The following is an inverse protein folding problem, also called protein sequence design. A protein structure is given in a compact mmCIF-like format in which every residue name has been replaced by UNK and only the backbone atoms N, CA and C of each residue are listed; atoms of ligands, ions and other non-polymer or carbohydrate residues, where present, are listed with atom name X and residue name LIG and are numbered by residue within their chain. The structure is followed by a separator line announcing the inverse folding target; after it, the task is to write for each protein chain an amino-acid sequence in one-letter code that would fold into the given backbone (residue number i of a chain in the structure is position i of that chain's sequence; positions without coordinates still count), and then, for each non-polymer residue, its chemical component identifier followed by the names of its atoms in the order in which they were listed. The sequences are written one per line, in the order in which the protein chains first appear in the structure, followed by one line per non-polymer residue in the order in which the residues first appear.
data_IF_082681356874
#
_entry.id   IF_082681356874
#
_cell.length_a   1.000
_cell.length_b   1.000
_cell.length_c   1.000
_cell.angle_alpha   90.00
_cell.angle_beta   90.00
_cell.angle_gamma   90.00
#
_symmetry.space_group_name_H-M   'P 1'
#
loop_
_entity.id
_entity.type
_entity.pdbx_description
1 polymer ?
#
# COMPACT_ATOMS: atom_id res chain seq x y z
N UNK A 1 -8.05 20.54 -38.78
CA UNK A 1 -8.42 20.19 -37.38
C UNK A 1 -8.97 18.79 -37.21
N UNK A 2 -7.74 18.23 -36.55
CA UNK A 2 -8.75 16.85 -35.88
C UNK A 2 -8.89 16.06 -34.97
N UNK A 3 -10.24 16.53 -34.89
CA UNK A 3 -11.17 16.66 -33.53
C UNK A 3 -11.09 15.04 -33.05
N UNK A 4 -10.50 14.39 -33.59
CA UNK A 4 -10.08 12.98 -32.73
C UNK A 4 -8.80 13.32 -31.83
N UNK A 5 -7.93 13.29 -32.22
CA UNK A 5 -6.81 13.62 -31.43
C UNK A 5 -7.07 14.49 -30.44
N UNK A 6 -7.63 15.62 -30.30
CA UNK A 6 -7.98 16.50 -29.31
C UNK A 6 -9.15 15.92 -28.10
N UNK A 7 -9.64 15.07 -28.87
CA UNK A 7 -10.93 14.56 -27.81
C UNK A 7 -9.93 13.18 -27.21
N UNK A 8 -8.68 12.51 -27.55
CA UNK A 8 -7.79 11.77 -27.34
C UNK A 8 -6.75 12.50 -26.06
N UNK A 9 -6.67 13.62 -26.41
CA UNK A 9 -5.43 14.09 -25.84
C UNK A 9 -6.67 14.16 -24.48
N UNK A 10 -7.41 15.29 -24.38
CA UNK A 10 -8.83 15.31 -23.36
C UNK A 10 -8.50 14.04 -22.25
N UNK A 11 -8.80 12.79 -22.93
CA UNK A 11 -8.93 11.23 -22.31
C UNK A 11 -7.68 11.34 -21.56
N UNK A 12 -6.77 11.32 -22.00
CA UNK A 12 -5.48 11.13 -21.55
C UNK A 12 -4.59 12.02 -20.08
N UNK A 13 -5.12 13.53 -20.45
CA UNK A 13 -4.75 14.35 -19.63
C UNK A 13 -5.74 13.81 -17.97
N UNK A 14 -7.37 13.34 -18.43
CA UNK A 14 -7.92 13.19 -16.96
C UNK A 14 -7.52 12.19 -16.81
N UNK A 15 -7.29 10.86 -17.36
CA UNK A 15 -6.74 9.80 -16.82
C UNK A 15 -5.73 9.86 -16.00
N UNK A 16 -4.27 10.98 -16.19
CA UNK A 16 -3.49 11.38 -15.37
C UNK A 16 -3.69 12.01 -14.42
N UNK A 17 -4.97 13.22 -14.37
CA UNK A 17 -5.21 13.70 -13.50
C UNK A 17 -6.11 12.86 -12.15
N UNK A 18 -6.70 11.84 -12.52
CA UNK A 18 -7.18 10.70 -11.83
C UNK A 18 -6.35 9.56 -11.18
N UNK A 19 -5.06 9.15 -12.14
CA UNK A 19 -3.79 8.64 -11.67
C UNK A 19 -3.16 9.50 -10.01
N UNK A 20 -2.80 10.48 -10.35
CA UNK A 20 -2.50 11.36 -9.44
C UNK A 20 -3.40 11.52 -8.28
N UNK A 21 -4.31 12.07 -8.19
CA UNK A 21 -5.92 12.04 -7.46
C UNK A 21 -5.61 10.71 -6.06
N UNK A 22 -5.52 9.79 -6.98
CA UNK A 22 -5.88 8.18 -6.79
C UNK A 22 -4.24 7.99 -5.47
N UNK A 23 -3.46 8.37 -5.82
CA UNK A 23 -2.24 7.96 -5.40
C UNK A 23 -2.32 9.30 -4.09
N UNK A 24 -2.16 10.26 -4.21
CA UNK A 24 -2.50 11.27 -3.09
C UNK A 24 -3.22 10.82 -1.98
N UNK A 25 -4.34 9.96 -2.18
CA UNK A 25 -5.56 10.17 -1.54
C UNK A 25 -4.73 8.80 -0.78
N UNK A 26 -4.41 7.70 -1.48
CA UNK A 26 -4.03 6.72 -0.57
C UNK A 26 -3.14 6.53 0.09
N UNK A 27 -1.55 7.67 -0.22
CA UNK A 27 -0.73 8.24 0.41
C UNK A 27 -0.83 9.01 1.94
N UNK A 28 -2.17 9.94 1.85
CA UNK A 28 -2.81 10.66 2.98
C UNK A 28 -3.38 8.95 3.81
N UNK A 29 -4.23 8.61 3.29
CA UNK A 29 -4.44 7.43 4.17
C UNK A 29 -4.17 6.61 4.46
N UNK A 30 -2.89 6.27 4.35
CA UNK A 30 -2.00 5.49 4.64
C UNK A 30 -0.90 6.04 5.90
N UNK A 31 -0.87 7.36 5.97
CA UNK A 31 -0.18 8.36 7.09
C UNK A 31 -1.34 8.16 7.48
N UNK A 32 -2.43 8.85 7.81
CA UNK A 32 -3.48 8.81 8.87
C UNK A 32 -3.23 7.26 9.57
N UNK A 33 -3.20 6.47 9.22
CA UNK A 33 -3.28 5.02 9.74
C UNK A 33 -2.08 4.53 10.40
N UNK A 34 -1.03 5.20 9.98
CA UNK A 34 0.38 5.02 10.36
C UNK A 34 0.25 6.07 11.65
N UNK A 35 -0.01 7.05 12.03
CA UNK A 35 -0.26 7.97 13.01
C UNK A 35 -1.29 7.15 13.85
N UNK A 36 -2.04 6.56 13.60
CA UNK A 36 -3.39 6.26 14.53
C UNK A 36 -2.65 4.96 14.91
N UNK A 37 -2.30 4.13 14.34
CA UNK A 37 -1.30 2.92 14.96
C UNK A 37 0.37 3.23 15.65
N UNK A 38 0.60 4.32 15.93
CA UNK A 38 1.16 4.97 16.27
C UNK A 38 0.50 5.07 17.99
N UNK A 39 -0.54 6.27 17.71
CA UNK A 39 -1.26 6.33 18.83
C UNK A 39 -1.60 5.46 19.81
N UNK A 40 -2.42 3.92 19.24
CA UNK A 40 -2.36 2.93 19.27
C UNK A 40 -1.62 2.10 20.24
N UNK A 41 -0.05 1.97 20.23
CA UNK A 41 1.07 1.58 20.67
C UNK A 41 1.24 2.07 22.13
N UNK A 42 1.25 4.08 22.05
CA UNK A 42 1.49 4.27 22.91
C UNK A 42 0.94 4.52 23.78
N UNK A 43 -0.74 4.64 23.71
CA UNK A 43 -1.80 4.40 24.74
C UNK A 43 -2.42 3.28 25.44
N UNK A 44 -0.88 1.71 24.57
CA UNK A 44 -1.08 0.03 25.13
C UNK A 44 0.43 0.46 26.17
N UNK A 45 1.04 1.16 26.19
CA UNK A 45 2.31 1.42 27.20
C UNK A 45 3.50 0.84 26.25
N UNK A 46 3.53 1.00 24.50
CA UNK A 46 4.81 -0.17 23.72
C UNK A 46 3.89 -0.89 23.15
N UNK A 47 4.81 -1.64 22.29
CA UNK A 47 4.82 -2.57 21.18
C UNK A 47 4.08 -3.96 21.76
N UNK A 48 4.29 -4.70 23.08
CA UNK A 48 4.57 -5.36 23.78
C UNK A 48 2.54 -6.01 23.83
N UNK A 49 1.72 -6.77 23.27
CA UNK A 49 0.45 -7.03 23.42
C UNK A 49 0.12 -7.43 25.06
N UNK A 50 -0.88 -6.73 25.11
CA UNK A 50 -1.34 -6.63 26.71
C UNK A 50 -3.00 -6.94 26.75
N UNK A 51 -3.27 -7.64 27.60
CA UNK A 51 -4.91 -7.66 27.81
C UNK A 51 -5.29 -5.96 28.02
N UNK A 52 -4.89 -5.45 28.88
CA UNK A 52 -5.35 -3.98 28.55
C UNK A 52 -5.31 -3.54 27.63
N UNK A 53 -4.04 -3.45 26.46
CA UNK A 53 -4.31 -2.74 25.33
C UNK A 53 -5.23 -3.67 24.19
N UNK A 54 -5.35 -4.99 23.86
CA UNK A 54 -6.70 -5.86 23.24
C UNK A 54 -8.10 -4.99 24.08
N UNK A 55 -8.54 -4.61 25.21
CA UNK A 55 -9.78 -4.10 25.74
C UNK A 55 -9.65 -2.51 25.40
N UNK A 56 -8.63 -1.97 25.41
CA UNK A 56 -8.56 -0.45 24.66
C UNK A 56 -9.25 -0.25 23.37
N UNK A 57 -8.40 -1.56 22.74
CA UNK A 57 -8.77 -1.14 21.40
C UNK A 57 -10.23 -1.51 21.10
N UNK A 58 -10.94 -2.34 21.89
CA UNK A 58 -12.17 -2.87 21.87
C UNK A 58 -13.03 -1.69 22.09
N UNK A 59 -13.08 -0.92 23.04
CA UNK A 59 -13.61 -0.01 24.10
C UNK A 59 -13.26 1.13 22.80
N UNK A 60 -12.26 1.81 22.33
CA UNK A 60 -12.28 2.85 21.13
C UNK A 60 -12.84 2.50 19.91
N UNK A 61 -12.91 1.17 19.43
CA UNK A 61 -13.75 0.75 17.83
C UNK A 61 -15.04 0.85 18.15
N UNK A 62 -15.59 0.87 19.58
CA UNK A 62 -17.14 1.07 19.59
C UNK A 62 -17.75 2.52 19.12
N UNK A 63 -16.29 3.36 19.92
CA UNK A 63 -17.07 4.73 19.74
C UNK A 63 -16.88 4.91 18.64
N UNK A 64 -15.57 4.76 18.07
CA UNK A 64 -15.13 5.21 16.46
C UNK A 64 -15.73 4.61 15.56
N UNK A 65 -16.50 3.72 15.39
CA UNK A 65 -17.27 2.94 14.26
C UNK A 65 -18.43 3.86 14.38
N UNK A 66 -19.17 4.31 15.97
CA UNK A 66 -20.11 4.67 15.86
C UNK A 66 -19.85 6.22 15.44
N UNK A 67 -19.16 7.00 15.50
CA UNK A 67 -18.83 7.99 14.77
C UNK A 67 -18.38 8.40 13.64
N UNK A 68 -17.34 7.63 12.98
CA UNK A 68 -16.73 7.45 11.44
C UNK A 68 -16.92 6.65 11.35
N UNK A 69 -18.04 5.21 11.54
CA UNK A 69 -18.33 4.31 10.76
C UNK A 69 -17.00 2.61 10.49
N UNK A 70 -17.23 2.01 9.87
CA UNK A 70 -16.73 0.48 9.72
C UNK A 70 -15.08 0.49 9.35
N UNK A 71 -14.65 1.64 9.28
CA UNK A 71 -13.31 1.64 8.80
C UNK A 71 -12.42 1.56 10.14
N UNK A 72 -12.89 1.36 11.23
CA UNK A 72 -12.52 1.75 12.49
C UNK A 72 -12.49 0.53 13.86
N UNK A 73 -13.27 -0.68 12.59
CA UNK A 73 -13.68 -1.97 13.11
C UNK A 73 -11.74 -2.58 13.99
N UNK A 74 -12.48 -3.08 15.45
CA UNK A 74 -10.98 -3.57 16.09
C UNK A 74 -10.26 -4.73 15.03
N UNK A 75 -10.30 -5.56 14.14
CA UNK A 75 -9.73 -6.01 12.83
C UNK A 75 -8.76 -4.90 12.54
N UNK A 76 -9.94 -3.85 12.39
CA UNK A 76 -8.91 -2.69 11.37
C UNK A 76 -7.39 -1.75 12.18
N UNK A 77 -8.19 -1.19 13.33
CA UNK A 77 -7.51 -1.11 14.15
C UNK A 77 -5.71 -1.52 15.01
N UNK A 78 -6.50 -2.82 14.65
CA UNK A 78 -4.91 -3.94 15.29
C UNK A 78 -4.33 -3.85 13.84
N UNK A 79 -4.71 -3.33 12.55
CA UNK A 79 -3.67 -3.62 11.35
C UNK A 79 -3.38 -2.15 11.18
N UNK A 80 -3.44 -1.10 11.93
CA UNK A 80 -3.19 -0.24 11.81
C UNK A 80 -2.04 -0.03 12.87
N UNK A 81 -1.93 -0.64 14.24
CA UNK A 81 -1.27 -0.99 15.24
C UNK A 81 -0.08 -1.64 14.60
N UNK A 82 -0.20 -2.93 13.80
CA UNK A 82 0.77 -3.82 13.24
C UNK A 82 1.17 -3.09 12.22
N UNK A 83 0.78 -2.34 11.04
CA UNK A 83 1.48 -1.27 9.72
C UNK A 83 2.16 -0.15 10.95
N UNK A 84 1.92 0.43 11.32
CA UNK A 84 2.83 0.91 12.37
C UNK A 84 4.41 0.28 13.13
N UNK A 85 4.03 -0.55 13.74
CA UNK A 85 5.41 -1.79 14.13
C UNK A 85 6.29 -1.83 13.33
N UNK A 86 5.39 -2.03 11.56
CA UNK A 86 6.12 -2.64 10.49
C UNK A 86 7.24 -1.70 9.73
N UNK A 87 6.09 -0.66 9.80
CA UNK A 87 6.94 0.51 9.11
C UNK A 87 7.78 2.03 10.26
N UNK A 88 7.85 1.16 11.58
CA UNK A 88 8.42 2.17 12.79
C UNK A 88 10.15 2.50 11.66
N UNK A 89 10.37 3.74 12.03
CA UNK A 89 12.05 3.81 11.52
C UNK A 89 12.41 3.48 10.09
N UNK A 90 11.67 3.74 9.15
CA UNK A 90 12.07 3.40 7.50
C UNK A 90 10.90 3.94 7.01
N UNK A 91 11.07 4.33 5.85
CA UNK A 91 10.29 5.52 5.18
C UNK A 91 9.15 4.87 4.86
N UNK A 92 7.91 6.06 5.17
CA UNK A 92 6.74 5.14 4.69
C UNK A 92 6.39 4.70 3.27
N UNK A 93 6.18 3.27 2.91
CA UNK A 93 5.61 2.36 1.81
C UNK A 93 3.97 2.63 1.29
N UNK A 94 3.91 3.96 0.34
CA UNK A 94 2.65 4.66 0.51
C UNK A 94 2.19 3.88 -0.97
N UNK A 95 2.89 3.28 -1.71
CA UNK A 95 3.00 3.09 -2.96
C UNK A 95 1.77 1.72 -3.24
N UNK A 96 1.95 0.93 -2.35
CA UNK A 96 0.97 -0.04 -1.83
C UNK A 96 -0.44 0.26 -1.14
N UNK A 97 -1.62 -0.03 -1.60
CA UNK A 97 -2.74 0.33 -1.12
C UNK A 97 -3.02 -0.45 -0.02
N UNK A 98 -3.96 0.06 1.44
CA UNK A 98 -4.42 -1.33 2.77
C UNK A 98 -5.15 -2.02 2.17
N UNK A 99 -5.23 -2.41 0.89
CA UNK A 99 -6.10 -3.86 0.79
C UNK A 99 -4.66 -5.01 0.48
N UNK A 100 -3.59 -4.53 -0.12
CA UNK A 100 -2.40 -5.13 -0.16
C UNK A 100 -1.87 -5.22 1.51
N UNK A 101 -1.43 -4.38 1.95
CA UNK A 101 -1.03 -4.51 3.37
C UNK A 101 -1.96 -5.48 4.31
N UNK A 102 -2.96 -5.71 4.25
CA UNK A 102 -3.95 -6.36 5.02
C UNK A 102 -3.73 -8.02 4.42
N UNK A 103 -3.11 -8.26 3.40
CA UNK A 103 -2.71 -9.32 3.09
C UNK A 103 -1.29 -9.79 3.69
N UNK A 104 -0.31 -8.78 3.86
CA UNK A 104 1.04 -8.77 4.46
C UNK A 104 1.11 -9.13 5.70
N UNK A 105 0.15 -8.34 6.39
CA UNK A 105 0.37 -8.39 8.10
C UNK A 105 0.17 -9.78 8.82
N UNK A 106 -0.14 -10.96 7.79
CA UNK A 106 -0.21 -12.40 8.30
C UNK A 106 1.01 -12.78 8.84
N UNK A 107 2.11 -12.32 7.69
CA UNK A 107 3.54 -12.69 7.18
C UNK A 107 4.85 -12.66 8.14
N UNK A 108 5.25 -13.33 9.18
CA UNK A 108 6.03 -12.96 10.24
C UNK A 108 7.57 -13.12 10.05
N UNK A 109 7.69 -13.42 8.72
CA UNK A 109 8.80 -13.39 8.14
C UNK A 109 9.27 -12.02 7.64
N UNK A 110 10.22 -11.36 8.38
CA UNK A 110 10.73 -10.04 7.63
C UNK A 110 11.06 -9.99 6.44
N UNK A 111 12.00 -10.78 5.68
CA UNK A 111 12.50 -11.13 4.24
C UNK A 111 10.99 -11.22 3.25
N UNK A 112 10.48 -12.34 3.46
CA UNK A 112 8.99 -12.49 2.91
C UNK A 112 8.36 -11.77 2.89
N UNK A 113 8.20 -11.32 4.08
CA UNK A 113 7.08 -9.83 3.72
C UNK A 113 7.58 -8.70 2.80
N UNK A 114 8.67 -8.08 3.52
CA UNK A 114 9.72 -7.48 2.10
C UNK A 114 9.95 -7.92 0.65
N UNK A 115 9.85 -9.18 0.79
CA UNK A 115 9.99 -9.39 -0.97
C UNK A 115 8.71 -9.28 -1.66
N UNK A 116 7.58 -9.23 -0.89
CA UNK A 116 6.24 -9.12 -1.17
C UNK A 116 5.81 -7.77 -1.39
N UNK A 117 6.41 -6.89 -0.54
CA UNK A 117 6.31 -5.88 -0.70
C UNK A 117 7.09 -4.66 -1.99
N UNK A 118 8.37 -5.40 -2.23
CA UNK A 118 9.13 -4.95 -3.54
C UNK A 118 8.60 -5.43 -4.47
N UNK A 119 7.86 -6.82 -4.61
CA UNK A 119 6.70 -7.36 -5.87
C UNK A 119 5.75 -6.43 -6.10
N UNK A 120 5.10 -6.02 -5.07
CA UNK A 120 4.07 -4.85 -5.02
C UNK A 120 4.52 -3.57 -5.84
N UNK A 121 5.68 -2.67 -5.47
CA UNK A 121 6.14 -1.89 -5.66
C UNK A 121 6.38 -1.79 -7.25
N UNK A 122 7.54 -2.80 -8.08
CA UNK A 122 8.03 -3.09 -8.66
C UNK A 122 7.46 -3.32 -10.24
N UNK A 123 6.14 -4.27 -9.81
CA UNK A 123 5.13 -4.42 -10.72
C UNK A 123 3.78 -4.05 -10.74
N UNK A 124 3.83 -3.35 -9.76
CA UNK A 124 2.20 -2.74 -9.35
C UNK A 124 0.77 -3.73 -8.84
N UNK A 125 1.10 -4.76 -8.25
CA UNK A 125 -0.07 -5.63 -8.21
C UNK A 125 -1.10 -5.20 -7.57
N UNK A 126 -1.83 -5.61 -8.18
CA UNK A 126 -3.16 -6.10 -6.99
C UNK A 126 -3.33 -6.72 -6.15
N UNK A 127 -4.51 -6.42 -5.66
CA UNK A 127 -4.56 -7.69 -4.40
C UNK A 127 -5.12 -8.92 -4.70
N UNK A 128 -5.50 -9.15 -5.73
CA UNK A 128 -5.76 -10.74 -6.40
C UNK A 128 -4.09 -11.37 -6.81
N UNK A 129 -3.85 -10.62 -7.06
CA UNK A 129 -2.11 -10.75 -7.80
C UNK A 129 -0.90 -11.46 -6.47
N UNK A 130 -1.39 -10.07 -5.74
CA UNK A 130 -0.36 -10.34 -4.60
C UNK A 130 -0.88 -11.30 -3.36
N UNK A 131 -2.18 -11.89 -3.61
CA UNK A 131 -2.60 -13.15 -3.41
C UNK A 131 -2.49 -14.30 -4.05
N UNK A 132 -2.83 -14.66 -5.18
CA UNK A 132 -2.01 -15.44 -6.01
C UNK A 132 -0.24 -15.77 -5.66
N UNK A 133 0.56 -14.71 -5.97
CA UNK A 133 2.09 -14.93 -5.39
C UNK A 133 2.05 -15.61 -4.14
N UNK A 134 1.47 -15.31 -2.98
CA UNK A 134 1.89 -15.40 -1.71
C UNK A 134 1.01 -16.76 -1.88
N UNK A 135 -0.06 -16.94 -2.26
CA UNK A 135 -0.33 -18.63 -1.85
C UNK A 135 0.39 -20.00 -2.96
N UNK A 136 0.99 -19.37 -4.00
CA UNK A 136 2.06 -20.20 -4.79
C UNK A 136 3.32 -19.86 -4.09
N UNK A 137 3.53 -19.63 -3.02
CA UNK A 137 4.62 -19.46 -1.80
C UNK A 137 6.08 -18.81 -2.65
N UNK A 138 5.36 -17.58 -3.63
CA UNK A 138 7.02 -17.59 -4.83
C UNK A 138 8.50 -17.19 -3.84
N UNK A 139 8.37 -16.15 -2.94
CA UNK A 139 8.97 -16.46 -2.00
C UNK A 139 9.71 -17.58 -1.56
N UNK A 140 9.48 -18.55 -0.87
CA UNK A 140 9.93 -19.85 -1.01
C UNK A 140 11.01 -20.49 -2.46
N UNK A 141 10.67 -20.25 -3.52
CA UNK A 141 11.44 -20.06 -4.61
C UNK A 141 12.98 -19.78 -5.03
N UNK A 142 13.07 -18.94 -4.09
CA UNK A 142 14.31 -17.94 -4.30
C UNK A 142 14.98 -19.05 -3.83
N UNK A 143 16.44 -18.41 -4.17
CA UNK A 143 17.71 -19.16 -3.41
C UNK A 143 17.87 -18.64 -2.50
N UNK A 144 18.33 -19.92 -1.27
CA UNK A 144 18.80 -19.26 -0.12
C UNK A 144 19.74 -18.05 0.31
N UNK A 145 20.56 -17.56 -1.05
CA UNK A 145 21.55 -16.27 -0.60
C UNK A 145 20.10 -14.67 -0.68
N UNK A 146 19.39 -15.00 -2.45
CA UNK A 146 18.56 -14.47 -2.30
C UNK A 146 17.38 -13.96 -1.45
N UNK A 147 17.03 -15.22 -0.34
CA UNK A 147 16.13 -14.77 0.72
C UNK A 147 16.71 -14.09 2.23
N UNK A 148 18.09 -14.06 1.58
CA UNK A 148 18.38 -13.15 2.75
C UNK A 148 18.85 -11.76 2.82
N UNK A 149 18.32 -10.83 3.81
CA UNK A 149 18.80 -9.06 4.33
C UNK A 149 17.48 -8.64 2.57
N UNK A 150 16.18 -9.34 2.74
CA UNK A 150 15.78 -7.95 1.27
C UNK A 150 15.46 -6.93 2.31
N UNK A 151 15.96 -5.56 1.85
CA UNK A 151 15.40 -4.56 1.97
C UNK A 151 14.04 -3.89 1.15
N UNK A 152 13.39 -3.63 2.15
CA UNK A 152 12.46 -2.58 0.95
C UNK A 152 13.33 -1.39 0.07
N UNK A 153 12.31 -1.64 -0.93
CA UNK A 153 13.03 -0.72 -2.38
C UNK A 153 12.49 0.41 -1.64
N UNK A 154 13.47 1.40 -1.30
CA UNK A 154 13.04 3.15 -1.20
C UNK A 154 13.50 3.71 -2.47
N UNK A 155 12.33 3.84 -3.24
CA UNK A 155 13.02 5.10 -4.23
C UNK A 155 12.75 6.27 -3.46
N UNK A 156 14.07 7.05 -3.46
CA UNK A 156 14.10 7.97 -2.94
C UNK A 156 13.04 9.08 -3.18
N UNK A 157 12.36 9.67 -3.00
CA UNK A 157 11.22 11.14 -2.61
C UNK A 157 12.21 11.94 -3.00
N UNK A 158 13.22 12.25 -4.17
CA UNK A 158 13.63 13.13 -4.44
C UNK A 158 12.61 14.20 -4.90
N UNK A 159 12.06 15.23 -3.89
CA UNK A 159 11.36 16.16 -3.94
C UNK A 159 11.22 16.85 -5.41
N UNK A 160 9.83 16.86 -5.98
CA UNK A 160 9.22 17.30 -7.33
C UNK A 160 9.43 15.55 -8.37
N UNK A 161 8.21 15.04 -8.38
CA UNK A 161 7.78 14.17 -9.34
C UNK A 161 7.52 15.44 -10.61
N UNK A 162 8.53 15.38 -11.47
CA UNK A 162 8.58 15.95 -12.35
C UNK A 162 7.25 15.42 -13.49
N UNK A 163 6.27 16.42 -13.98
CA UNK A 163 5.25 15.39 -15.16
C UNK A 163 5.93 14.15 -15.89
N UNK A 164 7.12 14.40 -15.90
CA UNK A 164 7.61 13.29 -17.08
C UNK A 164 8.18 11.75 -16.11
N UNK A 165 8.66 11.98 -14.72
CA UNK A 165 8.60 11.20 -13.90
C UNK A 165 7.41 10.36 -13.06
N UNK A 166 6.52 11.33 -13.12
CA UNK A 166 4.72 10.70 -13.22
C UNK A 166 4.27 10.09 -14.19
N UNK A 167 4.85 10.26 -15.68
CA UNK A 167 4.65 9.90 -17.15
C UNK A 167 5.37 8.44 -16.75
N UNK A 168 6.33 8.20 -16.45
CA UNK A 168 7.23 7.04 -15.86
C UNK A 168 7.24 6.07 -15.18
N UNK A 169 6.16 6.15 -13.70
CA UNK A 169 5.49 5.80 -12.98
C UNK A 169 4.96 4.52 -13.28
N UNK A 170 5.15 3.19 -12.97
CA UNK A 170 4.13 1.94 -14.01
C UNK A 170 3.09 2.46 -13.22
N UNK A 171 2.70 2.38 -12.51
CA UNK A 171 1.12 2.77 -12.10
C UNK A 171 0.66 3.66 -12.58
N UNK A 172 0.83 4.41 -13.24
CA UNK A 172 0.36 5.37 -14.28
C UNK A 172 0.15 5.01 -15.60
N UNK A 173 1.25 4.20 -16.21
CA UNK A 173 1.33 3.51 -17.56
C UNK A 173 0.73 2.48 -17.99
N UNK A 174 0.13 1.72 -17.07
CA UNK A 174 -1.02 0.76 -17.58
C UNK A 174 -2.06 1.54 -17.86
N UNK A 175 -2.25 2.42 -18.83
CA UNK A 175 -3.15 2.20 -20.47
C UNK A 175 -3.46 0.86 -20.91
N UNK A 176 -5.24 0.85 -20.83
CA UNK A 176 -5.16 -0.93 -21.56
C UNK A 176 -4.35 -0.21 -22.77
N UNK A 177 -3.66 -1.45 -23.35
CA UNK A 177 -3.00 -1.60 -24.56
C UNK A 177 -4.22 -1.97 -25.68
N UNK A 178 -5.31 -1.27 -26.33
CA UNK A 178 -5.97 -1.83 -27.80
C UNK A 178 -5.15 -2.72 -28.31
N UNK A 179 -5.32 -3.78 -27.91
CA UNK A 179 -4.70 -4.87 -28.89
C UNK A 179 -5.68 -5.36 -29.66
N UNK A 180 -6.02 -4.48 -30.85
CA UNK A 180 -6.39 -4.97 -32.09
C UNK A 180 -7.52 -3.55 -33.20
N UNK A 181 -6.27 -3.68 -34.10
CA UNK A 181 -6.56 -2.87 -34.95
C UNK A 181 -6.01 -3.71 -36.26
N UNK A 182 -6.75 -4.90 -36.31
CA UNK A 182 -6.17 -5.66 -37.73
C UNK A 182 -7.13 -4.80 -38.77
N UNK A 183 -6.72 -4.85 -39.96
CA UNK A 183 -7.09 -4.04 -40.76
C UNK A 183 -8.19 -4.35 -41.09
#
# INVERSE_FOLDING_TARGET
MNYYEEIKDLIEKKEVKDGVRRLSHNSDKLKTYYEIGKLLVEAQGGEKKTRYGDMLIKKWSKKLMKDYGKGYSITNLKNMRKFYIIQKGQPLVDRLTWTNWTLLFPIKNDNERNYYINQCILNNLSKRELAKLIKEKAYDRLSYADKNNIKIINFKNEASYSLKDMLLDPIIIKLPRNENISE
#
